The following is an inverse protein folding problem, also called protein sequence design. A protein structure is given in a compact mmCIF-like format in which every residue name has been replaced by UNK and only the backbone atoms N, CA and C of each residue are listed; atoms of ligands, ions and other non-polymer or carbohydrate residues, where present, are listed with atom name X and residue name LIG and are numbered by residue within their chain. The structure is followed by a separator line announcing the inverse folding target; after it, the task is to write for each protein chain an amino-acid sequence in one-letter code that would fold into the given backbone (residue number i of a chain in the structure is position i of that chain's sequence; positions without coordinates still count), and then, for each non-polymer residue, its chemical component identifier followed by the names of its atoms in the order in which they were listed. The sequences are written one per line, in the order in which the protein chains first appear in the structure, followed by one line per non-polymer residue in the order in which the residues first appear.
data_IF_526283251109
#
_entry.id   IF_526283251109
#
_cell.length_a   1.000
_cell.length_b   1.000
_cell.length_c   1.000
_cell.angle_alpha   90.00
_cell.angle_beta   90.00
_cell.angle_gamma   90.00
#
_symmetry.space_group_name_H-M   'P 1'
#
loop_
_entity.id
_entity.type
_entity.pdbx_description
1 polymer ?
#
# COMPACT_ATOMS: atom_id res chain seq x y z
N UNK A 1 -2.61 -8.16 -3.35
CA UNK A 1 -1.45 -8.66 -4.59
C UNK A 1 -1.05 -10.09 -4.84
N UNK A 2 -0.49 -10.65 -4.25
CA UNK A 2 -0.28 -11.98 -4.09
C UNK A 2 -2.19 -12.83 -4.62
N UNK A 3 -3.04 -12.98 -4.07
CA UNK A 3 -4.28 -13.31 -3.71
C UNK A 3 -4.95 -13.28 -5.31
N UNK A 4 -4.42 -11.77 -5.74
CA UNK A 4 -5.60 -11.42 -6.68
C UNK A 4 -4.33 -12.01 -8.02
N UNK A 5 -3.26 -12.26 -8.28
CA UNK A 5 -2.21 -12.11 -9.42
C UNK A 5 -2.50 -13.75 -9.48
N UNK A 6 -2.61 -14.33 -8.56
CA UNK A 6 -2.50 -15.81 -8.48
C UNK A 6 -0.81 -16.23 -7.75
N UNK A 7 -0.63 -16.98 -6.95
CA UNK A 7 0.32 -17.19 -5.77
C UNK A 7 1.50 -17.96 -7.58
N UNK A 8 2.27 -17.14 -7.17
CA UNK A 8 3.67 -17.68 -7.99
C UNK A 8 4.16 -16.59 -9.05
N UNK A 9 2.86 -15.90 -9.47
CA UNK A 9 3.23 -14.54 -10.55
C UNK A 9 3.87 -13.31 -9.71
N UNK A 10 3.73 -13.31 -8.42
CA UNK A 10 4.14 -11.93 -7.93
C UNK A 10 4.92 -12.89 -6.80
N UNK A 11 5.53 -12.42 -6.43
CA UNK A 11 6.75 -13.01 -5.31
C UNK A 11 6.52 -12.36 -3.82
N UNK A 12 6.37 -13.06 -2.97
CA UNK A 12 5.56 -12.23 -1.43
C UNK A 12 6.62 -10.83 -1.60
N UNK A 13 8.39 -11.32 -1.39
CA UNK A 13 8.30 -9.66 -1.37
C UNK A 13 8.34 -8.63 -2.87
N UNK A 14 8.22 -8.82 -3.57
CA UNK A 14 7.54 -7.93 -4.50
C UNK A 14 6.41 -7.12 -4.24
N UNK A 15 5.30 -8.17 -3.52
CA UNK A 15 3.58 -7.48 -3.45
C UNK A 15 3.81 -6.71 -2.10
N UNK A 16 5.38 -7.39 -1.23
CA UNK A 16 5.19 -6.28 0.38
C UNK A 16 6.08 -4.89 -0.34
N UNK A 17 6.94 -5.06 -1.42
CA UNK A 17 7.70 -3.73 -1.85
C UNK A 17 6.39 -3.09 -2.02
N UNK A 18 5.45 -3.00 -3.49
CA UNK A 18 4.70 -2.56 -3.85
C UNK A 18 3.82 -1.88 -2.86
N UNK A 19 3.65 -3.03 -1.76
CA UNK A 19 2.25 -2.56 -0.40
C UNK A 19 3.24 -1.15 -0.07
N UNK A 20 4.54 -1.01 0.39
CA UNK A 20 5.06 -0.25 1.18
C UNK A 20 5.25 1.08 0.53
N UNK A 21 5.37 0.98 -1.15
CA UNK A 21 5.02 2.13 -1.54
C UNK A 21 3.56 2.66 -1.75
N UNK A 22 2.53 2.18 -1.48
CA UNK A 22 1.30 2.30 -1.85
C UNK A 22 0.77 2.62 -0.26
N UNK A 23 1.33 2.01 0.73
CA UNK A 23 1.36 2.87 2.22
C UNK A 23 2.30 4.16 2.32
N UNK A 24 3.32 4.36 1.68
CA UNK A 24 3.85 5.59 1.67
C UNK A 24 3.48 6.55 1.11
N UNK A 25 2.72 6.50 -0.22
CA UNK A 25 1.88 7.43 -1.00
C UNK A 25 0.45 8.15 0.13
N UNK A 26 0.08 7.28 0.79
CA UNK A 26 -1.11 6.78 1.85
C UNK A 26 -0.77 7.98 2.90
N UNK A 27 0.24 7.10 3.10
CA UNK A 27 0.77 8.23 4.65
C UNK A 27 1.01 9.63 4.11
N UNK A 28 1.54 9.95 3.23
CA UNK A 28 2.19 11.27 2.64
C UNK A 28 0.89 11.92 2.15
N UNK A 29 -0.02 11.47 1.85
CA UNK A 29 -1.41 12.51 1.45
C UNK A 29 -2.38 12.87 2.71
N UNK A 30 -1.82 12.28 3.60
CA UNK A 30 -2.50 12.00 5.04
C UNK A 30 -1.43 12.96 5.87
N UNK A 31 -0.39 13.92 5.35
CA UNK A 31 0.41 14.38 6.30
C UNK A 31 1.30 13.90 7.06
N UNK A 32 1.26 12.35 7.17
CA UNK A 32 2.15 11.56 8.32
C UNK A 32 3.51 11.48 8.52
N UNK A 33 3.76 11.69 7.23
CA UNK A 33 5.16 11.91 6.57
C UNK A 33 5.74 12.85 5.56
N UNK A 34 6.62 13.00 5.61
CA UNK A 34 7.35 14.56 4.53
C UNK A 34 7.42 13.96 2.91
N UNK A 35 7.36 14.50 1.83
CA UNK A 35 7.82 14.24 0.33
C UNK A 35 9.79 13.39 0.75
N UNK A 36 10.64 13.83 1.41
CA UNK A 36 11.69 13.65 1.66
C UNK A 36 11.53 12.46 2.03
N UNK A 37 10.68 11.81 3.34
CA UNK A 37 10.55 10.93 3.71
C UNK A 37 10.56 9.38 2.86
N UNK A 38 9.43 9.95 2.21
CA UNK A 38 8.36 9.35 1.10
C UNK A 38 9.74 8.59 -0.14
N UNK A 39 10.85 10.22 -0.55
CA UNK A 39 12.20 9.70 -1.52
C UNK A 39 12.48 8.86 -1.36
N UNK A 40 13.14 8.44 0.52
CA UNK A 40 13.79 7.81 1.00
C UNK A 40 13.60 6.52 1.22
N UNK A 41 12.26 6.40 1.53
CA UNK A 41 11.56 4.70 1.43
C UNK A 41 11.45 4.40 -0.11
N UNK A 42 11.50 5.18 -1.16
CA UNK A 42 11.62 4.47 -2.49
C UNK A 42 12.80 4.13 -3.06
N UNK A 43 13.86 5.19 -2.34
CA UNK A 43 15.21 4.80 -3.11
C UNK A 43 15.42 3.89 -2.52
N UNK A 44 15.19 3.00 -0.80
CA UNK A 44 15.35 2.01 -0.55
C UNK A 44 15.31 1.03 -1.30
N UNK A 45 13.67 0.51 -1.53
CA UNK A 45 12.88 0.14 -2.46
C UNK A 45 13.23 -0.47 -3.64
N UNK A 46 13.75 0.58 -4.46
CA UNK A 46 14.15 0.23 -5.70
C UNK A 46 15.54 -0.12 -5.44
N UNK A 47 16.70 0.15 -4.51
CA UNK A 47 17.99 -0.36 -4.22
C UNK A 47 17.78 -1.77 -3.94
N UNK A 48 16.74 -2.22 -3.56
CA UNK A 48 16.53 -3.47 -3.38
C UNK A 48 15.51 -4.11 -4.39
N UNK A 49 15.93 -3.65 -5.49
CA UNK A 49 15.14 -4.15 -7.32
C UNK A 49 13.53 -4.62 -6.72
N UNK A 50 12.97 -3.92 -6.41
CA UNK A 50 11.47 -4.49 -5.66
C UNK A 50 10.30 -3.60 -6.74
N UNK A 51 9.40 -3.88 -7.05
CA UNK A 51 8.67 -3.68 -8.02
C UNK A 51 7.90 -2.29 -7.38
N UNK A 52 7.92 -1.35 -7.76
CA UNK A 52 7.23 0.24 -7.25
C UNK A 52 5.74 0.56 -8.44
N UNK A 53 5.11 -0.35 -9.00
CA UNK A 53 3.95 0.29 -9.54
C UNK A 53 3.03 -1.20 -8.86
N UNK A 54 1.75 -1.10 -8.39
CA UNK A 54 0.69 -1.83 -8.30
C UNK A 54 0.08 -2.35 -10.02
N UNK A 55 -0.36 -3.82 -9.48
CA UNK A 55 -1.20 -4.10 -11.00
C UNK A 55 -2.27 -3.28 -11.15
N UNK A 56 -2.81 -2.76 -12.49
CA UNK A 56 -4.02 -1.85 -13.01
C UNK A 56 -5.04 -2.39 -12.45
N UNK A 57 -5.69 -2.50 -11.14
CA UNK A 57 -6.97 -2.92 -10.62
C UNK A 57 -7.85 -1.62 -10.17
N UNK A 58 -8.95 -2.14 -9.98
CA UNK A 58 -9.66 -0.55 -9.21
C UNK A 58 -9.42 -0.94 -7.55
N UNK A 59 -9.85 0.63 -7.33
CA UNK A 59 -9.62 0.26 -5.49
C UNK A 59 -10.51 -0.60 -4.91
N UNK A 60 -11.93 -1.13 -5.53
CA UNK A 60 -12.67 -1.96 -5.09
C UNK A 60 -12.11 -3.47 -5.21
N UNK A 61 -11.34 -3.84 -6.16
CA UNK A 61 -10.60 -5.34 -6.44
C UNK A 61 -9.67 -5.17 -5.01
N UNK A 62 -8.46 -4.16 -5.07
CA UNK A 62 -8.12 -4.26 -3.58
C UNK A 62 -8.67 -4.45 -2.64
N UNK A 63 -9.78 -3.86 -2.36
CA UNK A 63 -10.44 -3.96 -0.92
C UNK A 63 -10.80 -5.35 -1.02
N UNK A 64 -11.55 -5.64 -2.48
CA UNK A 64 -12.20 -7.38 -2.36
C UNK A 64 -11.12 -8.30 -1.80
N UNK A 65 -10.01 -7.85 -2.14
CA UNK A 65 -8.43 -9.12 -1.97
C UNK A 65 -8.36 -8.74 -0.87
N UNK A 66 -7.97 -7.50 0.10
CA UNK A 66 -7.90 -7.28 1.01
C UNK A 66 -8.87 -7.85 2.18
N UNK A 67 -10.08 -7.49 1.97
CA UNK A 67 -11.32 -8.27 2.98
C UNK A 67 -11.42 -9.52 3.36
N UNK A 68 -10.80 -10.34 2.03
CA UNK A 68 -10.96 -11.66 1.84
C UNK A 68 -10.55 -12.61 3.05
N UNK A 69 -8.85 -11.64 3.42
CA UNK A 69 -7.95 -11.80 4.68
C UNK A 69 -8.49 -11.61 6.18
N UNK A 70 -9.63 -10.84 6.25
CA UNK A 70 -10.43 -10.04 7.05
C UNK A 70 -11.52 -10.75 7.33
N UNK A 71 -12.17 -11.82 7.47
CA UNK A 71 -13.19 -12.14 7.56
C UNK A 71 -13.81 -12.45 9.51
N UNK A 72 -13.27 -11.99 10.01
CA UNK A 72 -13.78 -11.27 11.31
C UNK A 72 -14.24 -9.60 12.37
N UNK A 73 -14.15 -8.72 11.45
CA UNK A 73 -14.45 -7.69 11.79
C UNK A 73 -15.33 -6.93 11.26
N UNK A 74 -16.62 -6.50 11.61
CA UNK A 74 -17.60 -5.31 10.54
C UNK A 74 -17.29 -4.26 10.90
N UNK A 75 -16.21 -4.03 10.33
CA UNK A 75 -15.82 -2.49 10.07
C UNK A 75 -14.59 -1.93 9.29
N UNK A 76 -14.40 -0.51 8.74
CA UNK A 76 -13.65 -0.11 7.73
C UNK A 76 -12.29 -1.16 7.95
N UNK A 77 -11.67 -0.91 6.91
CA UNK A 77 -10.66 -1.79 6.43
C UNK A 77 -9.45 -0.67 7.27
N UNK A 78 -8.50 -1.43 8.32
CA UNK A 78 -7.57 -0.65 8.90
C UNK A 78 -6.23 -0.85 7.72
N UNK A 79 -5.29 0.25 7.88
CA UNK A 79 -3.97 0.19 6.56
C UNK A 79 -2.86 0.56 7.89
N UNK A 80 -1.94 -0.38 7.69
CA UNK A 80 -0.78 0.10 7.88
C UNK A 80 -0.03 1.28 7.34
N UNK A 81 0.51 2.60 8.72
CA UNK A 81 0.95 3.48 7.89
C UNK A 81 2.04 4.34 9.01
N UNK A 82 2.42 4.95 8.12
CA UNK A 82 3.93 5.43 8.65
C UNK A 82 3.59 6.88 9.45
N UNK A 83 3.95 7.26 10.48
CA UNK A 83 4.17 8.22 11.29
C UNK A 83 5.53 9.05 11.39
N UNK A 84 6.25 9.40 10.42
CA UNK A 84 7.42 9.50 10.63
C UNK A 84 8.34 8.41 10.19
N UNK A 85 9.16 8.25 9.72
CA UNK A 85 10.24 7.21 9.47
C UNK A 85 10.75 5.99 10.46
N UNK A 86 10.14 4.82 10.39
CA UNK A 86 10.60 3.84 11.64
C UNK A 86 9.03 3.70 13.10
N UNK A 87 8.48 4.71 12.41
CA UNK A 87 6.98 4.51 13.11
C UNK A 87 6.18 3.82 12.46
N UNK A 88 5.57 3.00 12.61
CA UNK A 88 4.24 2.24 12.07
C UNK A 88 3.18 1.99 12.76
N UNK A 89 1.80 2.38 12.67
CA UNK A 89 0.69 2.39 13.57
C UNK A 89 -0.73 1.93 12.02
N UNK A 90 -1.45 1.91 12.99
CA UNK A 90 -3.15 1.34 12.39
C UNK A 90 -3.92 2.12 12.38
N UNK A 91 -4.45 2.59 11.53
CA UNK A 91 -6.05 3.46 11.29
C UNK A 91 -6.76 3.12 10.29
N UNK A 92 -7.70 3.89 10.63
CA UNK A 92 -8.79 4.10 9.34
C UNK A 92 -8.58 4.58 8.16
N UNK A 93 -8.86 5.23 7.03
CA UNK A 93 -8.14 6.03 6.02
C UNK A 93 -10.16 6.47 5.58
N UNK A 94 -10.11 7.32 4.62
CA UNK A 94 -11.44 8.09 3.60
C UNK A 94 -10.89 7.06 2.19
N UNK A 95 -12.24 6.94 2.26
CA UNK A 95 -11.91 6.03 0.87
C UNK A 95 -12.10 6.92 -0.39
N UNK A 96 -12.35 8.41 -0.34
CA UNK A 96 -11.40 8.85 -1.37
C UNK A 96 -10.32 9.19 -1.30
N UNK A 97 -9.49 9.34 -0.27
CA UNK A 97 -7.96 9.50 -0.20
C UNK A 97 -7.47 8.11 -0.37
N UNK A 98 -7.79 6.83 -0.27
CA UNK A 98 -7.12 5.64 -0.35
C UNK A 98 -7.37 5.29 -1.92
N UNK A 99 -8.34 6.11 -2.79
CA UNK A 99 -8.82 5.86 -4.31
C UNK A 99 -7.99 6.86 -4.99
N UNK A 100 -7.46 7.81 -4.20
CA UNK A 100 -6.23 8.30 -5.28
C UNK A 100 -4.93 7.87 -4.80
N UNK A 101 -4.65 7.62 -3.42
CA UNK A 101 -3.13 6.63 -3.40
C UNK A 101 -3.42 5.41 -4.07
N UNK A 102 -4.25 4.85 -4.51
CA UNK A 102 -3.74 3.26 -5.21
C UNK A 102 -3.60 4.32 -6.88
N UNK A 103 -4.36 4.78 -6.86
CA UNK A 103 -4.45 5.76 -8.53
C UNK A 103 -2.84 5.90 -8.72
N UNK A 104 -2.41 6.42 -7.96
CA UNK A 104 -0.85 7.18 -7.98
C UNK A 104 0.09 6.51 -8.46
N UNK A 105 -0.29 5.07 -7.65
CA UNK A 105 0.61 3.61 -7.47
C UNK A 105 0.46 2.66 -8.55
N UNK A 106 -0.06 2.70 -9.81
CA UNK A 106 -1.20 1.94 -10.86
C UNK A 106 0.52 1.74 -11.82
N UNK A 107 0.36 0.89 -12.48
CA UNK A 107 1.19 0.28 -13.19
C UNK A 107 0.70 1.23 -14.66
#
# INVERSE_FOLDING_TARGET
IEAGMGYGVFLHGEAVGTGMVMASELSQRLGLITAGERELLLSAIAAAQLPMKAPAWSTAEYLKWMSVDKKARAGRPRFVLLQGLGQAFMREVDEAILDLSIKACLQ
#
